data_IF_184891097620
#
_entry.id   IF_184891097620
#
_cell.length_a   1.000
_cell.length_b   1.000
_cell.length_c   1.000
_cell.angle_alpha   90.00
_cell.angle_beta   90.00
_cell.angle_gamma   90.00
#
_symmetry.space_group_name_H-M   'P 1'
#
loop_
_entity.id
_entity.type
_entity.pdbx_description
1 polymer ?
#
# COMPACT_ATOMS: atom_id res chain seq x y z
N UNK A 1 4.45 -11.78 25.11
CA UNK A 1 4.39 -10.60 24.60
C UNK A 1 3.94 -10.75 22.64
N UNK A 2 3.05 -10.20 23.00
CA UNK A 2 1.82 -10.76 21.59
C UNK A 2 2.60 -9.54 20.36
N UNK A 3 2.91 -9.63 19.26
CA UNK A 3 3.28 -8.89 18.54
C UNK A 3 1.95 -8.11 18.33
N UNK A 4 2.12 -6.60 17.98
CA UNK A 4 1.06 -5.89 17.64
C UNK A 4 0.22 -6.53 16.23
N UNK A 5 -0.86 -6.67 15.88
CA UNK A 5 -1.24 -7.26 15.17
C UNK A 5 -1.12 -6.03 14.33
N UNK A 6 -0.34 -6.49 12.59
CA UNK A 6 0.40 -5.57 11.86
C UNK A 6 -0.70 -5.49 11.23
N UNK A 7 -1.04 -3.64 11.40
CA UNK A 7 -2.05 -3.20 10.54
C UNK A 7 -1.50 -2.59 9.33
N UNK A 8 -1.93 -2.07 7.96
CA UNK A 8 -1.58 -1.59 7.02
C UNK A 8 -2.37 -0.24 6.94
N UNK A 9 -1.66 1.03 6.82
CA UNK A 9 -1.68 2.13 5.93
C UNK A 9 -1.94 2.19 4.49
N UNK A 10 -2.71 1.87 3.87
CA UNK A 10 -2.79 1.94 2.06
C UNK A 10 -2.62 3.08 1.78
N UNK A 11 -1.93 3.47 0.93
CA UNK A 11 -2.07 4.35 -0.04
C UNK A 11 -2.53 4.34 -1.44
N UNK A 12 -1.72 3.48 -2.54
CA UNK A 12 -2.80 3.10 -3.37
C UNK A 12 -2.63 1.87 -4.31
N UNK A 13 -3.63 1.55 -4.81
CA UNK A 13 -3.33 0.07 -5.77
C UNK A 13 -2.49 0.65 -6.97
N UNK A 14 -1.55 0.33 -7.64
CA UNK A 14 -0.85 0.03 -8.91
C UNK A 14 -0.47 -1.67 -9.85
N UNK A 15 -0.85 -1.18 -10.72
CA UNK A 15 -0.61 -2.36 -11.64
C UNK A 15 0.57 -2.73 -11.29
N UNK A 16 1.22 -3.98 -11.46
CA UNK A 16 2.58 -4.84 -11.46
C UNK A 16 3.47 -4.50 -12.56
N UNK A 17 4.90 -3.70 -12.76
CA UNK A 17 4.77 -3.63 -13.93
C UNK A 17 6.08 -5.06 -13.64
N UNK A 18 5.75 -5.08 -15.23
CA UNK A 18 6.16 -7.05 -15.22
C UNK A 18 7.60 -6.58 -15.13
N UNK A 19 8.24 -7.96 -14.40
CA UNK A 19 9.79 -8.58 -14.66
C UNK A 19 11.23 -8.05 -14.57
N UNK A 20 11.24 -8.17 -13.24
CA UNK A 20 12.82 -9.07 -13.34
C UNK A 20 12.48 -10.71 -13.57
N UNK A 21 12.91 -11.36 -14.37
CA UNK A 21 13.00 -13.10 -15.00
C UNK A 21 12.24 -13.85 -14.32
N UNK A 22 10.23 -14.07 -14.39
CA UNK A 22 10.05 -14.81 -14.29
C UNK A 22 9.62 -15.39 -13.09
N UNK A 23 9.89 -14.85 -11.80
CA UNK A 23 9.88 -15.29 -10.95
C UNK A 23 8.39 -14.21 -10.03
N UNK A 24 7.45 -14.11 -9.93
CA UNK A 24 6.51 -13.27 -9.42
C UNK A 24 6.96 -13.26 -7.64
N UNK A 25 7.39 -12.06 -7.44
CA UNK A 25 7.95 -11.97 -6.04
C UNK A 25 6.94 -11.81 -5.07
N UNK A 26 5.99 -12.67 -4.25
CA UNK A 26 4.96 -12.87 -3.72
C UNK A 26 4.75 -11.59 -1.85
N UNK A 27 6.47 -11.60 -2.34
CA UNK A 27 6.83 -10.96 -0.91
C UNK A 27 6.78 -9.60 -0.88
N UNK A 28 6.34 -8.55 0.14
CA UNK A 28 6.32 -7.19 0.24
C UNK A 28 7.84 -7.13 -0.08
N UNK A 29 7.77 -5.50 -0.97
CA UNK A 29 9.51 -5.03 -0.79
C UNK A 29 9.45 -3.88 -0.51
N UNK A 30 9.93 -3.13 0.08
CA UNK A 30 10.80 -1.55 0.11
C UNK A 30 10.72 -0.69 -1.02
N UNK A 31 10.00 0.22 -1.07
CA UNK A 31 10.02 1.25 -2.17
C UNK A 31 10.91 2.53 -1.67
N UNK A 32 12.17 2.53 -2.36
CA UNK A 32 12.98 3.29 -1.95
C UNK A 32 12.96 4.89 -2.41
N UNK A 33 13.07 5.77 -1.66
CA UNK A 33 13.01 7.63 -2.14
C UNK A 33 11.61 7.96 -1.54
N UNK A 34 10.71 6.69 -1.14
CA UNK A 34 9.29 7.75 -0.61
C UNK A 34 8.93 7.46 0.54
N UNK A 35 8.71 8.38 1.44
CA UNK A 35 8.25 8.47 3.11
C UNK A 35 6.33 8.37 3.14
N UNK A 36 6.32 7.42 3.37
CA UNK A 36 4.86 7.41 4.19
C UNK A 36 4.44 8.52 4.64
N UNK A 37 3.11 8.49 5.72
CA UNK A 37 2.45 9.04 6.24
C UNK A 37 3.48 8.93 8.19
N UNK A 38 3.50 9.87 8.80
CA UNK A 38 4.75 9.95 9.28
C UNK A 38 6.05 9.48 9.52
N UNK A 39 6.34 9.58 8.23
CA UNK A 39 7.45 9.78 7.83
C UNK A 39 8.23 7.46 7.71
N UNK A 40 6.70 6.97 7.94
CA UNK A 40 7.28 5.61 7.53
C UNK A 40 7.67 4.89 6.28
N UNK A 41 8.05 3.52 6.55
CA UNK A 41 8.64 3.07 5.19
C UNK A 41 7.91 2.43 4.14
N UNK A 42 7.49 3.06 3.01
CA UNK A 42 6.75 2.36 2.34
C UNK A 42 7.09 0.92 1.70
N UNK A 43 5.99 0.02 1.06
CA UNK A 43 6.08 -1.39 1.04
C UNK A 43 5.13 -1.27 -0.15
N UNK A 44 5.45 -2.10 -1.12
CA UNK A 44 4.88 -2.83 -2.05
C UNK A 44 4.44 -4.02 -1.73
N UNK A 45 3.28 -4.32 -1.79
CA UNK A 45 2.73 -5.44 -1.07
C UNK A 45 1.68 -6.05 -2.48
N UNK A 46 2.75 -7.50 -2.96
CA UNK A 46 1.87 -7.83 -4.56
C UNK A 46 1.04 -8.84 -4.14
N UNK A 47 -0.27 -8.74 -5.17
CA UNK A 47 -1.62 -9.26 -5.20
C UNK A 47 -1.99 -9.50 -6.71
N UNK A 48 -1.55 -10.56 -7.01
CA UNK A 48 -1.92 -10.90 -8.54
C UNK A 48 -1.12 -9.95 -9.27
N UNK A 49 -2.31 -9.71 -10.57
CA UNK A 49 -1.31 -8.31 -11.57
C UNK A 49 -1.02 -6.77 -10.98
N UNK A 50 -1.45 -6.83 -9.80
CA UNK A 50 -1.66 -5.65 -8.96
C UNK A 50 -0.67 -5.84 -7.83
N UNK A 51 -0.07 -3.77 -7.33
CA UNK A 51 0.27 -4.25 -5.81
C UNK A 51 -0.28 -3.38 -5.01
N UNK A 52 -0.20 -3.24 -3.67
CA UNK A 52 -0.68 -2.13 -3.03
C UNK A 52 0.11 -1.46 -2.44
N UNK A 53 0.11 -0.32 -2.22
CA UNK A 53 1.20 0.53 -1.87
C UNK A 53 0.88 0.90 -0.32
N UNK A 54 1.63 0.50 0.52
CA UNK A 54 1.45 0.26 1.89
C UNK A 54 2.73 0.79 3.06
N UNK A 55 2.37 1.22 3.94
CA UNK A 55 3.07 1.41 5.03
C UNK A 55 2.38 0.71 6.60
N UNK A 56 3.28 -0.19 7.25
CA UNK A 56 2.94 -0.44 9.03
C UNK A 56 2.10 0.52 9.18
N UNK A 57 1.36 0.07 9.84
CA UNK A 57 0.63 1.33 10.91
C UNK A 57 0.21 0.70 12.14
N UNK A 58 0.48 1.43 13.18
CA UNK A 58 0.72 1.20 14.82
C UNK A 58 -0.57 2.24 15.40
N UNK A 59 -1.97 1.27 15.32
CA UNK A 59 -2.94 2.26 15.91
C UNK A 59 -2.55 2.41 17.37
N UNK A 60 -1.73 2.76 18.04
CA UNK A 60 -2.04 2.23 19.21
C UNK A 60 -1.05 4.32 19.25
N UNK A 61 0.08 4.02 18.71
CA UNK A 61 0.50 4.95 18.50
C UNK A 61 0.85 5.75 16.61
N UNK A 62 0.49 5.51 16.52
CA UNK A 62 0.60 6.59 14.97
C UNK A 62 -0.97 7.37 15.09
N UNK A 63 -0.55 8.79 14.91
CA UNK A 63 -1.80 9.91 14.66
C UNK A 63 -1.78 9.84 13.30
N UNK A 64 -3.26 10.00 12.96
CA UNK A 64 -3.79 10.43 11.57
C UNK A 64 -4.78 11.87 11.86
N UNK A 65 -4.26 12.92 11.31
CA UNK A 65 -4.46 14.28 11.41
C UNK A 65 -4.50 15.10 9.64
N UNK A 66 -4.95 15.81 9.94
CA UNK A 66 -4.81 16.72 8.70
C UNK A 66 -3.72 17.07 7.82
N UNK A 67 -2.48 17.35 8.53
CA UNK A 67 -1.29 17.08 7.78
C UNK A 67 -1.15 16.31 7.43
N UNK A 68 -1.44 15.32 7.62
CA UNK A 68 -1.07 14.13 7.18
C UNK A 68 -1.84 13.59 5.79
N UNK A 69 -2.83 14.66 5.61
CA UNK A 69 -3.30 14.23 3.83
C UNK A 69 -2.50 14.35 2.85
N UNK A 70 -1.74 15.85 3.21
CA UNK A 70 -0.24 15.71 2.06
C UNK A 70 0.53 14.68 2.00
N UNK A 71 0.76 14.13 3.19
CA UNK A 71 2.03 12.92 3.17
C UNK A 71 1.38 11.89 2.34
N UNK A 72 0.10 11.55 2.77
CA UNK A 72 -0.71 10.45 2.01
C UNK A 72 -0.57 11.16 0.15
N UNK A 73 -1.01 12.14 -0.09
CA UNK A 73 -1.20 12.84 -1.50
C UNK A 73 0.37 12.69 -2.10
N UNK A 74 1.39 12.88 -1.65
CA UNK A 74 2.43 12.80 -1.96
C UNK A 74 3.20 11.33 -2.40
N UNK A 75 2.70 10.42 -1.97
CA UNK A 75 3.31 8.80 -1.60
C UNK A 75 2.17 8.24 -3.24
N UNK A 76 0.88 8.95 -3.28
CA UNK A 76 0.21 8.05 -4.54
C UNK A 76 0.22 9.23 -5.52
N UNK A 77 1.07 10.67 -5.88
CA UNK A 77 1.86 11.26 -6.68
C UNK A 77 2.80 10.78 -7.16
N UNK A 78 3.55 10.24 -6.53
CA UNK A 78 4.95 9.24 -6.81
C UNK A 78 4.88 8.41 -7.80
N UNK A 79 3.85 7.29 -7.05
CA UNK A 79 3.16 6.34 -7.46
C UNK A 79 2.72 6.46 -9.08
N UNK A 80 1.73 7.94 -9.03
CA UNK A 80 1.45 8.10 -10.52
C UNK A 80 2.34 8.49 -11.50
N UNK A 81 3.63 8.79 -11.07
CA UNK A 81 4.67 9.18 -12.47
C UNK A 81 5.37 7.79 -12.78
N UNK A 82 4.71 7.15 -11.89
CA UNK A 82 5.55 5.25 -12.62
C UNK A 82 4.11 4.77 -13.65
N UNK A 83 3.13 4.94 -12.99
CA UNK A 83 2.35 4.49 -14.06
C UNK A 83 0.87 4.44 -13.02
N UNK A 84 -0.27 4.32 -14.13
CA UNK A 84 -1.88 4.34 -13.52
C UNK A 84 -1.88 3.59 -12.29
N UNK A 85 -2.33 4.60 -11.08
CA UNK A 85 -2.59 4.11 -10.09
C UNK A 85 -4.18 4.29 -9.71
N UNK A 86 -5.04 3.29 -8.93
CA UNK A 86 -6.33 3.75 -7.71
C UNK A 86 -6.12 4.19 -6.47
N UNK A 87 -6.04 5.37 -6.17
CA UNK A 87 -5.87 5.67 -4.48
C UNK A 87 -6.91 5.47 -3.88
N UNK A 88 -6.21 5.27 -2.89
CA UNK A 88 -7.30 4.84 -1.57
C UNK A 88 -7.48 6.19 -0.64
N UNK A 89 -8.71 5.86 0.05
CA UNK A 89 -9.24 7.24 0.51
C UNK A 89 -8.22 7.19 1.57
N UNK A 90 -7.85 8.55 2.11
CA UNK A 90 -7.19 8.89 3.66
C UNK A 90 -7.72 8.07 4.03
N UNK A 91 -6.33 7.30 4.95
CA UNK A 91 -7.10 6.74 6.28
C UNK A 91 -7.44 5.42 5.92
N UNK A 92 -7.28 4.89 5.16
CA UNK A 92 -7.94 4.05 4.87
C UNK A 92 -6.23 2.97 5.25
N UNK A 93 -7.06 1.81 6.37
CA UNK A 93 -6.03 0.76 7.32
C UNK A 93 -7.00 -0.32 6.83
N UNK A 94 -6.03 -1.62 6.49
CA UNK A 94 -6.40 -3.19 6.76
C UNK A 94 -5.66 -3.53 7.75
N UNK A 95 -6.78 -4.32 8.79
CA UNK A 95 -6.25 -4.97 10.18
C UNK A 95 -4.67 -6.28 10.01
N UNK A 96 -5.18 -6.77 8.91
CA UNK A 96 -4.20 -7.59 8.47
C UNK A 96 -4.01 -7.74 6.93
N UNK A 97 -2.23 -8.88 6.95
CA UNK A 97 -2.11 -9.57 5.33
C UNK A 97 -3.37 -9.95 4.72
N UNK A 98 -4.24 -11.02 5.16
CA UNK A 98 -5.44 -11.32 5.17
C UNK A 98 -6.63 -10.21 4.14
N UNK A 99 -7.10 -9.50 5.16
CA UNK A 99 -7.72 -8.29 4.73
C UNK A 99 -7.07 -7.34 3.77
N UNK A 100 -6.09 -7.36 3.56
CA UNK A 100 -5.46 -6.65 2.29
C UNK A 100 -5.41 -7.11 1.10
N UNK A 101 -4.68 -8.45 1.27
CA UNK A 101 -5.07 -9.25 -0.31
C UNK A 101 -6.48 -9.86 -0.38
N UNK A 102 -7.52 -9.62 0.43
CA UNK A 102 -8.91 -10.12 -0.01
C UNK A 102 -9.59 -8.74 -0.70
N UNK A 103 -9.68 -8.23 -0.06
CA UNK A 103 -9.70 -6.48 -0.69
C UNK A 103 -9.19 -6.42 -2.09
N UNK A 104 -7.78 -6.72 -2.58
CA UNK A 104 -7.20 -6.74 -3.73
C UNK A 104 -8.30 -8.03 -4.57
N UNK A 105 -8.55 -9.28 -3.97
CA UNK A 105 -8.74 -10.12 -4.85
C UNK A 105 -10.47 -9.94 -5.25
N UNK A 106 -11.46 -9.65 -4.07
CA UNK A 106 -12.53 -9.28 -4.11
C UNK A 106 -12.81 -7.95 -5.28
N UNK A 107 -11.94 -7.37 -5.35
CA UNK A 107 -12.32 -6.01 -6.61
C UNK A 107 -11.61 -6.30 -7.85
N UNK A 108 -10.76 -7.36 -7.89
CA UNK A 108 -10.11 -7.45 -9.14
C UNK A 108 -10.45 -6.83 -10.40
N UNK A 109 -11.77 -7.52 -10.64
CA UNK A 109 -12.57 -7.12 -11.72
C UNK A 109 -12.71 -6.00 -12.00
N UNK A 110 -13.83 -5.06 -10.68
CA UNK A 110 -13.65 -3.49 -10.86
C UNK A 110 -12.20 -2.56 -11.07
N UNK A 111 -11.21 -3.03 -10.90
CA UNK A 111 -10.05 -2.70 -11.02
C UNK A 111 -9.06 -3.31 -11.92
N UNK A 112 -10.05 -3.98 -13.23
CA UNK A 112 -8.72 -4.36 -14.34
C UNK A 112 -9.99 -4.54 -15.99
N UNK A 113 -11.07 -3.79 -15.51
CA UNK A 113 -11.96 -3.35 -17.19
C UNK A 113 -11.87 -1.91 -16.52
#
# INVERSE_FOLDING_TARGET
MERPLMSWYAYCLTEHQNQTNGTRTRRPFILEGIQGVNGATILSYPSGEFSVIVSEFDRSTANLDDKHVLEHARVVSVCFRQGTVLPFRFGTIFDSDESLRQAVRNNRRAFGE
#
